data_IF_759707925354
#
_entry.id   IF_759707925354
#
_cell.length_a   1.000
_cell.length_b   1.000
_cell.length_c   1.000
_cell.angle_alpha   90.00
_cell.angle_beta   90.00
_cell.angle_gamma   90.00
#
_symmetry.space_group_name_H-M   'P 1'
#
loop_
_entity.id
_entity.type
_entity.pdbx_description
1 polymer ?
#
# COMPACT_ATOMS: atom_id res chain seq x y z
N UNK A 1 -26.75 2.30 -1.46
CA UNK A 1 -24.99 3.15 -0.82
C UNK A 1 -23.99 2.43 -1.34
N UNK A 2 -23.41 3.49 -2.30
CA UNK A 2 -22.19 3.14 -3.22
C UNK A 2 -20.74 3.57 -2.15
N UNK A 3 -20.23 1.96 -1.73
CA UNK A 3 -19.03 1.84 -1.20
C UNK A 3 -18.01 2.37 -2.47
N UNK A 4 -17.51 3.68 -2.76
CA UNK A 4 -16.74 4.17 -3.58
C UNK A 4 -15.15 3.65 -2.78
N UNK A 5 -15.10 2.62 -3.39
CA UNK A 5 -13.54 1.93 -2.80
C UNK A 5 -12.11 2.95 -2.92
N UNK A 6 -11.21 2.72 -2.42
CA UNK A 6 -10.35 3.78 -2.14
C UNK A 6 -9.59 4.62 -3.88
N UNK A 7 -9.69 3.27 -5.18
CA UNK A 7 -9.52 3.85 -6.33
C UNK A 7 -10.52 4.90 -6.58
N UNK A 8 -11.70 4.63 -6.47
CA UNK A 8 -12.44 5.57 -6.82
C UNK A 8 -12.25 6.92 -6.54
N UNK A 9 -12.30 7.25 -5.06
CA UNK A 9 -11.73 8.61 -4.44
C UNK A 9 -10.40 8.66 -5.32
N UNK A 10 -9.30 8.23 -5.90
CA UNK A 10 -8.50 8.68 -6.74
C UNK A 10 -8.86 9.10 -7.70
N UNK A 11 -9.92 8.71 -8.69
CA UNK A 11 -10.72 8.89 -9.47
C UNK A 11 -11.15 10.73 -9.92
N UNK A 12 -12.34 10.46 -8.47
CA UNK A 12 -12.71 11.98 -8.37
C UNK A 12 -12.05 12.92 -7.63
N UNK A 13 -10.58 12.63 -7.36
CA UNK A 13 -10.04 13.43 -7.20
C UNK A 13 -8.02 13.25 -7.27
N UNK A 14 -8.13 13.55 -8.56
CA UNK A 14 -7.28 12.99 -9.37
C UNK A 14 -5.49 13.51 -9.29
N UNK A 15 -5.93 14.47 -8.71
CA UNK A 15 -4.61 15.27 -8.22
C UNK A 15 -3.90 14.25 -6.68
N UNK A 16 -5.04 14.01 -6.05
CA UNK A 16 -4.11 13.37 -5.19
C UNK A 16 -3.37 11.69 -5.94
N UNK A 17 -3.71 11.35 -6.71
CA UNK A 17 -2.69 10.10 -7.59
C UNK A 17 -1.18 10.40 -7.34
N UNK A 18 -0.17 11.48 -7.50
CA UNK A 18 0.73 11.50 -7.58
C UNK A 18 1.85 11.30 -6.20
N UNK A 19 0.86 11.71 -5.41
CA UNK A 19 1.24 11.21 -3.58
C UNK A 19 1.29 9.45 -3.60
N UNK A 20 1.02 8.57 -3.99
CA UNK A 20 0.73 7.44 -4.59
C UNK A 20 1.79 6.45 -5.44
N UNK A 21 1.54 6.87 -6.32
CA UNK A 21 2.20 6.27 -7.48
C UNK A 21 3.17 6.94 -8.44
N UNK A 22 3.90 7.82 -7.92
CA UNK A 22 4.68 9.53 -8.42
C UNK A 22 5.76 9.98 -7.66
N UNK A 23 6.03 9.62 -6.23
CA UNK A 23 6.93 9.68 -5.35
C UNK A 23 6.95 11.48 -4.81
N UNK A 24 5.33 11.74 -5.33
CA UNK A 24 5.26 13.09 -4.38
C UNK A 24 5.11 13.10 -2.98
N UNK A 25 5.72 13.72 -2.19
CA UNK A 25 6.33 14.20 -0.72
C UNK A 25 5.15 14.18 -0.09
N UNK A 26 4.68 13.38 0.77
CA UNK A 26 3.89 13.97 1.49
C UNK A 26 3.92 15.56 2.22
N UNK A 27 2.48 16.43 2.23
CA UNK A 27 2.47 17.66 2.50
C UNK A 27 3.01 18.09 4.12
N UNK A 28 3.98 18.67 4.08
CA UNK A 28 4.11 19.27 5.39
C UNK A 28 3.42 19.67 6.71
N UNK A 29 2.74 21.13 5.73
CA UNK A 29 1.71 21.69 6.65
C UNK A 29 0.56 20.31 7.04
N UNK A 30 -0.14 20.74 8.55
CA UNK A 30 -1.19 20.01 8.80
C UNK A 30 -2.37 20.59 7.80
N UNK A 31 -2.45 20.88 6.72
CA UNK A 31 -3.79 21.15 5.84
C UNK A 31 -4.51 20.49 5.69
N UNK A 32 -6.05 20.31 5.07
CA UNK A 32 -6.56 19.65 4.45
C UNK A 32 -6.21 19.09 3.01
N UNK A 33 -5.30 19.32 2.49
CA UNK A 33 -4.49 18.59 1.37
C UNK A 33 -3.66 16.74 2.27
N UNK A 34 -2.92 17.65 3.21
CA UNK A 34 -2.13 16.40 4.39
C UNK A 34 -3.33 15.56 4.54
N UNK A 35 -4.58 16.25 5.08
CA UNK A 35 -5.51 15.12 5.89
C UNK A 35 -6.42 13.92 4.51
N UNK A 36 -6.28 14.54 3.57
CA UNK A 36 -6.87 14.05 2.19
C UNK A 36 -5.60 12.56 1.95
N UNK A 37 -4.55 13.63 1.79
CA UNK A 37 -3.41 12.02 1.41
C UNK A 37 -3.47 11.07 2.32
N UNK A 38 -3.80 11.61 3.65
CA UNK A 38 -3.55 10.43 5.24
C UNK A 38 -4.45 9.57 4.82
N UNK A 39 -5.55 10.41 4.81
CA UNK A 39 -6.80 9.12 4.48
C UNK A 39 -6.84 8.29 3.64
N UNK A 40 -6.86 8.67 2.40
CA UNK A 40 -6.88 7.79 1.23
C UNK A 40 -5.38 7.07 1.23
N UNK A 41 -4.55 7.37 1.84
CA UNK A 41 -3.27 6.88 1.84
C UNK A 41 -3.90 5.21 3.08
N UNK A 42 -4.81 5.97 4.11
CA UNK A 42 -4.77 4.40 4.97
C UNK A 42 -5.82 3.55 4.60
N UNK A 43 -6.31 3.89 3.59
CA UNK A 43 -7.42 2.96 2.88
C UNK A 43 -7.06 2.51 1.73
N UNK A 44 -5.42 2.50 1.01
CA UNK A 44 -4.87 2.17 0.29
C UNK A 44 -4.13 1.20 0.89
N UNK A 45 -3.43 1.89 2.26
CA UNK A 45 -2.64 0.29 3.03
C UNK A 45 -3.52 -0.90 3.48
N UNK A 46 -4.49 -0.50 3.65
CA UNK A 46 -5.60 -1.76 4.48
C UNK A 46 -5.85 -2.25 3.43
N UNK A 47 -5.86 -1.91 2.01
CA UNK A 47 -6.26 -2.79 0.34
C UNK A 47 -4.94 -3.43 0.54
N UNK A 48 -3.55 -3.31 0.50
CA UNK A 48 -2.64 -3.99 0.12
C UNK A 48 -2.10 -4.41 1.38
N UNK A 49 -2.43 -4.57 2.70
CA UNK A 49 -2.51 -5.48 3.76
C UNK A 49 -3.46 -6.39 3.18
N UNK A 50 -4.82 -6.33 3.16
CA UNK A 50 -5.71 -7.35 3.24
C UNK A 50 -5.20 -8.56 1.82
N UNK A 51 -4.94 -7.67 0.71
CA UNK A 51 -4.26 -8.17 -0.38
C UNK A 51 -3.02 -9.37 -0.09
N UNK A 52 -2.23 -9.36 0.59
CA UNK A 52 -0.91 -9.83 0.75
C UNK A 52 -1.34 -10.74 1.93
N UNK A 53 -1.97 -9.95 2.91
CA UNK A 53 -3.04 -11.43 3.93
C UNK A 53 -2.99 -12.49 2.93
N UNK A 54 -4.40 -12.57 2.19
CA UNK A 54 -5.05 -13.39 1.60
C UNK A 54 -4.36 -14.27 0.97
N UNK A 55 -3.88 -13.95 -0.28
CA UNK A 55 -2.88 -14.49 -1.21
C UNK A 55 -1.96 -15.41 -0.80
N UNK A 56 -1.34 -15.05 0.29
CA UNK A 56 0.02 -15.72 1.53
C UNK A 56 -0.81 -17.39 1.65
N UNK A 57 -2.30 -16.72 2.55
CA UNK A 57 -2.80 -17.87 2.82
C UNK A 57 -3.66 -18.37 2.21
N UNK A 58 -4.23 -18.45 1.02
CA UNK A 58 -5.51 -18.63 -0.45
C UNK A 58 -4.14 -19.09 -1.68
N UNK A 59 -3.38 -19.89 -1.88
CA UNK A 59 -2.14 -20.01 -2.75
C UNK A 59 -3.51 -20.65 -3.99
N UNK A 60 -4.58 -20.93 -3.89
CA UNK A 60 -5.05 -21.05 -4.87
C UNK A 60 -5.76 -19.78 -5.76
N UNK A 61 -4.99 -18.75 -5.57
CA UNK A 61 -5.38 -17.86 -6.24
C UNK A 61 -4.27 -17.42 -7.66
N UNK A 62 -3.10 -17.79 -7.22
CA UNK A 62 -2.15 -17.97 -8.44
C UNK A 62 -1.72 -16.12 -8.69
N UNK A 63 -2.32 -15.36 -7.71
CA UNK A 63 -1.83 -13.84 -7.75
C UNK A 63 -1.05 -13.30 -6.46
N UNK A 64 -0.45 -13.90 -5.75
CA UNK A 64 0.31 -13.42 -4.70
C UNK A 64 1.49 -12.97 -5.26
N UNK A 65 2.42 -13.12 -6.15
CA UNK A 65 3.20 -12.39 -7.24
C UNK A 65 2.51 -11.02 -7.47
N UNK A 66 1.90 -11.31 -8.46
CA UNK A 66 0.90 -9.74 -8.65
C UNK A 66 0.68 -8.62 -7.46
N UNK A 67 0.01 -9.27 -6.34
CA UNK A 67 0.12 -8.01 -5.17
C UNK A 67 1.23 -7.55 -4.21
N UNK A 68 2.09 -8.75 -4.28
CA UNK A 68 3.48 -8.37 -3.63
C UNK A 68 4.30 -7.36 -4.97
N UNK A 69 4.42 -7.65 -6.47
CA UNK A 69 4.56 -6.45 -6.88
C UNK A 69 4.00 -5.47 -7.33
N UNK A 70 2.68 -5.55 -6.81
CA UNK A 70 1.44 -4.51 -6.67
C UNK A 70 1.98 -3.15 -4.99
N UNK A 71 1.94 -4.00 -4.10
CA UNK A 71 2.30 -3.65 -3.12
C UNK A 71 3.98 -2.56 -2.70
N UNK A 72 5.04 -3.53 -3.49
CA UNK A 72 6.09 -3.31 -3.18
C UNK A 72 6.08 -1.93 -4.28
N UNK A 73 5.58 -2.12 -5.60
CA UNK A 73 5.77 -0.59 -6.25
C UNK A 73 5.40 0.46 -5.29
N UNK A 74 4.10 0.29 -5.03
CA UNK A 74 3.31 1.86 -4.24
C UNK A 74 4.39 2.41 -3.43
N UNK A 75 4.75 0.99 -2.13
CA UNK A 75 5.44 1.31 -1.12
C UNK A 75 6.77 2.28 -1.43
N UNK A 76 7.42 1.64 -2.78
CA UNK A 76 8.10 2.67 -3.28
C UNK A 76 8.03 4.05 -3.71
N UNK A 77 6.54 3.90 -4.37
CA UNK A 77 6.78 5.36 -4.95
C UNK A 77 5.93 6.36 -4.27
N UNK A 78 5.17 5.90 -3.08
CA UNK A 78 4.55 6.73 -1.99
C UNK A 78 5.27 7.30 -0.68
N UNK A 79 5.81 8.15 -0.55
CA UNK A 79 6.77 8.58 0.76
C UNK A 79 5.36 8.63 2.04
N UNK A 80 3.99 9.23 1.27
CA UNK A 80 2.77 8.98 2.12
C UNK A 80 2.30 8.35 3.09
N UNK A 81 2.44 6.60 2.12
CA UNK A 81 2.47 5.32 2.59
C UNK A 81 3.56 5.24 3.48
N UNK A 82 4.40 5.24 3.26
CA UNK A 82 5.79 4.39 3.98
C UNK A 82 5.99 5.66 5.46
N UNK A 83 5.28 6.51 5.34
CA UNK A 83 5.21 7.96 6.76
C UNK A 83 4.25 7.09 7.45
N UNK A 84 2.70 6.38 6.75
CA UNK A 84 1.51 5.93 7.87
C UNK A 84 1.99 4.58 8.68
N UNK A 85 3.06 3.54 7.15
CA UNK A 85 3.36 2.04 8.40
C UNK A 85 4.34 2.52 8.88
N UNK A 86 5.60 3.39 8.63
CA UNK A 86 6.39 3.76 10.02
C UNK A 86 5.21 4.36 11.24
N UNK A 87 4.45 5.21 11.48
CA UNK A 87 3.60 5.82 12.19
C UNK A 87 2.98 4.64 12.82
N UNK A 88 2.31 3.69 12.22
CA UNK A 88 1.61 2.75 12.50
C UNK A 88 2.10 0.78 12.34
N UNK A 89 3.03 0.59 12.46
CA UNK A 89 3.75 -0.96 12.15
C UNK A 89 2.55 -2.01 12.35
N UNK A 90 1.81 -2.02 13.26
CA UNK A 90 1.44 -2.58 13.92
C UNK A 90 -0.02 -2.60 13.03
N UNK A 91 -0.58 -1.85 12.32
CA UNK A 91 -1.53 -2.14 11.18
C UNK A 91 -1.24 -2.75 10.02
N UNK A 92 -0.24 -2.04 9.72
CA UNK A 92 0.57 -3.13 8.46
C UNK A 92 1.36 -3.76 8.40
N UNK A 93 1.26 -5.12 9.28
CA UNK A 93 2.47 -6.14 9.53
C UNK A 93 3.14 -6.60 8.54
N UNK A 94 2.21 -6.71 6.88
CA UNK A 94 2.28 -7.32 5.77
C UNK A 94 3.27 -6.20 4.72
N UNK A 95 3.08 -4.81 5.47
CA UNK A 95 3.67 -3.72 4.71
C UNK A 95 5.27 -3.42 5.60
N UNK A 96 5.11 -3.70 6.32
CA UNK A 96 6.45 -3.34 7.14
C UNK A 96 7.67 -3.61 6.26
N UNK A 97 7.87 -5.00 6.18
CA UNK A 97 8.62 -5.42 5.09
C UNK A 97 9.34 -4.89 3.88
N UNK A 98 8.21 -4.30 3.42
CA UNK A 98 8.54 -3.29 2.30
C UNK A 98 9.36 -1.80 2.35
N UNK A 99 9.13 -1.51 3.52
CA UNK A 99 9.68 -0.22 4.09
C UNK A 99 10.74 0.18 3.65
N UNK A 100 12.13 -0.76 3.47
CA UNK A 100 12.84 -0.98 3.19
C UNK A 100 13.82 -0.97 1.52
N UNK A 101 13.28 -1.43 0.79
CA UNK A 101 13.17 -1.68 -0.57
C UNK A 101 14.45 -3.12 -0.61
N UNK A 102 14.15 -3.12 0.45
CA UNK A 102 15.53 -4.67 0.68
C UNK A 102 15.20 -5.57 -0.54
N UNK A 103 16.17 -5.63 -1.03
CA UNK A 103 16.02 -5.92 -2.29
C UNK A 103 16.22 -7.89 -2.26
N UNK A 104 16.18 -8.38 -1.42
CA UNK A 104 15.92 -9.51 -0.31
C UNK A 104 14.55 -10.21 0.28
N UNK A 105 12.83 -9.81 -0.08
CA UNK A 105 12.42 -10.52 0.43
C UNK A 105 12.27 -11.68 -1.03
N UNK A 106 13.49 -12.52 -0.70
CA UNK A 106 12.69 -14.05 -1.36
C UNK A 106 11.47 -14.32 -0.98
N UNK A 107 10.89 -15.16 -2.14
CA UNK A 107 9.33 -15.27 -1.76
C UNK A 107 9.98 -16.64 -1.13
N UNK A 108 9.77 -17.27 0.04
CA UNK A 108 10.27 -18.79 0.62
C UNK A 108 9.36 -19.37 0.10
N UNK A 109 10.13 -20.58 -1.10
CA UNK A 109 9.55 -21.45 -1.71
C UNK A 109 8.55 -22.01 -0.98
N UNK A 110 7.46 -21.86 -1.08
CA UNK A 110 6.58 -23.30 -0.52
C UNK A 110 7.51 -24.60 -0.67
N UNK A 111 7.87 -25.31 -0.29
CA UNK A 111 8.73 -26.65 -0.45
C UNK A 111 7.53 -27.45 -0.81
N UNK A 112 6.97 -27.91 -2.12
CA UNK A 112 5.99 -28.32 -2.41
C UNK A 112 6.60 -29.86 -1.52
N UNK A 113 5.12 -30.68 -0.74
CA UNK A 113 4.93 -32.02 -0.57
C UNK A 113 4.13 -32.15 -0.54
#
# INVERSE_FOLDING_TARGET
>A
MRTGGVLRTILDKPALRPFFYEGKALPAAPDELRWQVLTVGEMLGDVLEVGLYHTREIQATGAYEDWFDYASFVMRQSPALNHLVREHPGWYPKLVPLLAGDEDVEPERAEAR
#
